data_IF_405773096414
#
_entry.id   IF_405773096414
#
_cell.length_a   1.000
_cell.length_b   1.000
_cell.length_c   1.000
_cell.angle_alpha   90.00
_cell.angle_beta   90.00
_cell.angle_gamma   90.00
#
_symmetry.space_group_name_H-M   'P 1'
#
loop_
_entity.id
_entity.type
_entity.pdbx_description
1 polymer ?
#
# COMPACT_ATOMS: atom_id res chain seq x y z
N UNK A 1 12.17 -4.05 5.50
CA UNK A 1 11.47 -5.00 6.55
C UNK A 1 11.23 -4.84 8.20
N UNK A 2 9.88 -4.72 8.89
CA UNK A 2 10.64 -5.04 9.97
C UNK A 2 10.76 -6.05 11.23
N UNK A 3 11.88 -5.02 12.24
CA UNK A 3 12.30 -6.54 12.75
C UNK A 3 11.78 -5.57 13.95
N UNK A 4 11.60 -6.57 15.33
CA UNK A 4 11.10 -6.01 16.77
C UNK A 4 12.14 -6.04 17.14
N UNK A 5 13.13 -4.95 17.60
CA UNK A 5 14.04 -4.69 18.75
C UNK A 5 13.34 -4.13 20.29
N UNK A 6 12.91 -3.26 19.98
CA UNK A 6 12.28 -2.55 20.46
C UNK A 6 10.48 -2.35 21.13
N UNK A 7 10.01 -2.82 21.99
CA UNK A 7 8.20 -2.59 22.18
C UNK A 7 8.19 -0.95 21.64
N UNK A 8 6.74 -0.60 20.99
CA UNK A 8 5.93 -1.48 20.64
C UNK A 8 6.24 -2.37 19.12
N UNK A 9 6.08 -3.42 19.20
CA UNK A 9 6.83 -4.15 18.19
C UNK A 9 5.32 -4.83 17.15
N UNK A 10 5.80 -4.52 15.83
CA UNK A 10 5.06 -4.88 14.54
C UNK A 10 4.88 -6.07 14.52
N UNK A 11 6.30 -7.05 14.60
CA UNK A 11 6.32 -8.29 14.48
C UNK A 11 7.64 -8.91 14.91
N UNK A 12 7.28 -10.12 15.13
CA UNK A 12 8.93 -10.80 15.64
C UNK A 12 10.08 -11.33 14.61
N UNK A 13 9.64 -11.04 13.19
CA UNK A 13 10.58 -11.24 12.58
C UNK A 13 10.77 -10.47 11.21
N UNK A 14 11.73 -9.92 10.64
CA UNK A 14 12.09 -8.98 9.42
C UNK A 14 11.21 -9.61 8.33
N UNK A 15 10.64 -8.51 7.43
CA UNK A 15 10.09 -8.99 5.90
C UNK A 15 11.27 -9.38 4.86
N UNK A 16 11.64 -10.74 4.26
CA UNK A 16 12.07 -11.11 3.64
C UNK A 16 12.40 -9.66 2.20
N UNK A 17 11.78 -8.93 2.13
CA UNK A 17 11.72 -7.75 1.27
C UNK A 17 12.42 -6.35 1.49
N UNK A 18 13.08 -5.67 0.31
CA UNK A 18 13.21 -4.31 0.52
C UNK A 18 12.22 -3.07 1.01
N UNK A 19 12.03 -2.13 1.79
CA UNK A 19 10.98 -1.18 1.43
C UNK A 19 11.56 -0.47 0.05
N UNK A 20 10.37 0.28 -0.26
CA UNK A 20 10.99 1.17 -1.39
C UNK A 20 11.98 2.47 -1.42
N UNK A 21 12.21 2.91 -0.70
CA UNK A 21 12.58 3.85 0.56
C UNK A 21 14.86 3.51 0.12
N UNK A 22 14.67 2.18 1.24
CA UNK A 22 15.85 1.27 0.63
C UNK A 22 16.30 0.86 -0.80
N UNK A 23 14.92 0.75 -1.37
CA UNK A 23 15.93 0.35 -3.09
C UNK A 23 16.51 1.38 -3.87
N UNK A 24 15.35 2.45 -3.56
CA UNK A 24 16.20 3.67 -3.85
C UNK A 24 17.60 4.49 -3.72
N UNK A 25 17.69 4.05 -2.46
CA UNK A 25 18.75 4.52 -1.71
C UNK A 25 20.32 3.86 -2.41
N UNK A 26 19.54 1.92 -2.11
CA UNK A 26 20.60 1.46 -3.07
C UNK A 26 20.96 1.33 -4.10
N UNK A 27 19.97 1.62 -5.14
CA UNK A 27 20.16 2.57 -6.77
C UNK A 27 20.87 3.57 -6.43
N UNK A 28 20.32 4.35 -6.15
CA UNK A 28 21.53 5.65 -6.14
C UNK A 28 23.11 5.64 -5.48
N UNK A 29 23.05 4.53 -4.41
CA UNK A 29 24.23 4.56 -4.25
C UNK A 29 25.54 3.76 -5.41
N UNK A 30 24.59 2.65 -5.82
CA UNK A 30 25.14 1.78 -7.12
C UNK A 30 25.47 2.68 -8.19
N UNK A 31 24.47 3.75 -8.48
CA UNK A 31 24.71 4.67 -9.67
C UNK A 31 25.93 5.68 -9.32
N UNK A 32 26.28 6.66 -8.30
CA UNK A 32 26.91 7.64 -7.82
C UNK A 32 28.10 6.83 -7.84
N UNK A 33 28.79 5.58 -7.08
CA UNK A 33 30.16 5.09 -6.76
C UNK A 33 30.44 3.58 -6.36
N UNK A 34 29.35 3.23 -6.98
CA UNK A 34 29.89 1.75 -7.65
C UNK A 34 30.54 1.23 -8.87
N UNK A 35 31.82 2.34 -9.08
CA UNK A 35 31.97 2.31 -10.74
C UNK A 35 33.33 1.19 -10.60
N UNK A 36 33.28 0.56 -9.50
CA UNK A 36 34.27 -0.90 -9.74
C UNK A 36 33.58 -2.05 -10.31
N UNK A 37 32.22 -2.06 -10.10
CA UNK A 37 31.15 -3.28 -10.67
C UNK A 37 31.38 -3.64 -12.01
N UNK A 38 31.76 -4.57 -12.36
CA UNK A 38 31.46 -5.48 -14.09
C UNK A 38 29.79 -5.66 -14.13
N UNK A 39 29.23 -4.98 -15.13
CA UNK A 39 27.92 -4.98 -15.48
C UNK A 39 27.75 -6.05 -16.59
N UNK A 40 26.36 -7.15 -16.56
CA UNK A 40 26.15 -8.10 -17.26
C UNK A 40 25.20 -7.64 -17.78
N UNK A 41 24.79 -7.35 -19.46
CA UNK A 41 23.35 -7.33 -19.36
C UNK A 41 22.20 -8.79 -19.22
N UNK A 42 21.04 -8.30 -18.95
CA UNK A 42 20.13 -9.49 -18.75
C UNK A 42 19.20 -9.41 -19.25
N UNK A 43 18.90 -8.97 -19.91
CA UNK A 43 17.82 -8.38 -21.12
C UNK A 43 16.47 -8.63 -20.75
N UNK A 44 16.83 -8.23 -19.45
CA UNK A 44 15.27 -8.17 -18.44
C UNK A 44 14.48 -6.32 -18.74
N UNK A 45 13.95 -6.58 -18.76
CA UNK A 45 13.04 -4.82 -18.42
C UNK A 45 12.66 -4.52 -17.21
N UNK A 46 12.44 -3.73 -16.36
CA UNK A 46 11.75 -3.45 -15.55
C UNK A 46 10.60 -3.01 -16.11
N UNK A 47 9.46 -3.62 -14.94
CA UNK A 47 7.92 -3.20 -14.87
C UNK A 47 7.79 -1.77 -15.09
N UNK A 48 6.72 -1.64 -16.13
CA UNK A 48 6.02 -0.08 -16.36
C UNK A 48 4.73 -0.26 -15.23
N UNK A 49 4.74 1.31 -14.62
CA UNK A 49 3.60 1.14 -13.46
C UNK A 49 2.76 2.14 -13.68
N UNK A 50 1.66 2.21 -13.61
CA UNK A 50 0.40 3.22 -13.12
C UNK A 50 -0.29 3.54 -11.81
N UNK A 51 -0.03 4.05 -10.75
CA UNK A 51 -0.80 3.94 -9.64
C UNK A 51 -1.83 4.49 -9.67
N UNK A 52 -2.08 5.31 -10.95
CA UNK A 52 -3.36 6.30 -10.96
C UNK A 52 -3.24 7.69 -10.17
N UNK A 53 -4.05 8.20 -9.83
CA UNK A 53 -3.99 10.03 -9.46
C UNK A 53 -4.03 9.70 -8.22
N UNK A 54 -3.77 11.08 -7.76
CA UNK A 54 -4.06 10.90 -6.54
C UNK A 54 -5.25 10.97 -6.21
N UNK A 55 -5.79 11.10 -4.71
CA UNK A 55 -7.03 10.47 -4.21
C UNK A 55 -7.54 11.88 -2.83
N UNK A 56 -8.86 12.47 -2.90
CA UNK A 56 -9.05 13.05 -1.95
C UNK A 56 -10.36 12.07 -1.09
N UNK A 57 -10.60 11.94 -0.10
CA UNK A 57 -11.47 11.12 0.66
C UNK A 57 -11.69 11.74 1.75
N UNK A 58 -13.26 11.80 2.36
CA UNK A 58 -13.35 11.73 3.79
C UNK A 58 -12.55 10.91 4.81
N UNK A 59 -12.41 12.29 5.90
CA UNK A 59 -11.87 10.96 7.06
C UNK A 59 -12.96 10.32 7.65
N UNK A 60 -12.26 9.06 8.68
CA UNK A 60 -13.04 8.19 8.91
C UNK A 60 -13.67 6.66 7.82
N UNK A 61 -12.66 7.15 6.33
CA UNK A 61 -13.58 6.34 5.28
C UNK A 61 -12.57 5.27 5.22
N UNK A 62 -12.96 3.91 5.12
CA UNK A 62 -11.84 3.09 4.41
C UNK A 62 -11.67 3.30 2.94
N UNK A 63 -10.30 2.66 2.37
CA UNK A 63 -10.13 2.35 0.58
C UNK A 63 -9.22 2.04 0.38
N UNK A 64 -9.19 1.43 -1.17
CA UNK A 64 -8.46 1.32 -1.40
C UNK A 64 -7.57 1.45 -2.84
N UNK A 65 -6.23 1.28 -2.82
CA UNK A 65 -5.06 1.59 -3.30
C UNK A 65 -5.35 0.64 -4.58
N UNK A 66 -5.50 1.31 -5.91
CA UNK A 66 -5.41 0.26 -7.37
C UNK A 66 -4.29 0.43 -7.94
N UNK A 67 -3.58 -0.31 -8.38
CA UNK A 67 -2.15 -0.16 -8.80
C UNK A 67 -2.64 -1.08 -10.76
N UNK A 68 -1.82 -0.36 -11.07
CA UNK A 68 -1.74 -1.30 -12.33
C UNK A 68 -0.18 -1.51 -12.93
N UNK A 69 -0.13 -2.43 -13.50
CA UNK A 69 1.02 -2.82 -14.28
C UNK A 69 1.42 -3.79 -15.20
N UNK A 70 2.68 -3.46 -16.10
CA UNK A 70 3.04 -4.33 -17.24
C UNK A 70 4.82 -4.77 -17.31
N UNK A 71 4.91 -5.62 -17.43
CA UNK A 71 6.17 -6.09 -18.12
C UNK A 71 6.37 -6.13 -20.08
N UNK A 72 7.21 -5.90 -20.14
CA UNK A 72 7.76 -6.17 -21.51
C UNK A 72 8.24 -7.70 -21.53
N UNK A 73 9.11 -8.19 -20.66
CA UNK A 73 8.68 -9.25 -20.61
C UNK A 73 7.59 -11.03 -20.66
N UNK A 74 6.94 -10.96 -21.51
CA UNK A 74 5.53 -11.85 -21.53
C UNK A 74 5.79 -12.82 -20.62
N UNK A 75 6.29 -13.35 -20.15
CA UNK A 75 6.17 -14.41 -19.03
C UNK A 75 6.67 -14.37 -17.58
N UNK A 76 7.11 -13.16 -17.48
CA UNK A 76 7.72 -12.17 -15.90
C UNK A 76 5.93 -12.33 -15.29
N UNK A 77 6.58 -12.95 -13.86
CA UNK A 77 5.06 -12.83 -12.90
C UNK A 77 5.08 -11.84 -11.38
N UNK A 78 4.65 -10.33 -11.95
CA UNK A 78 4.99 -9.42 -11.08
C UNK A 78 3.92 -10.04 -10.07
N UNK A 79 4.88 -9.14 -9.20
CA UNK A 79 4.09 -8.73 -7.76
C UNK A 79 4.41 -7.52 -7.06
N UNK A 80 3.33 -7.21 -6.18
CA UNK A 80 2.89 -5.36 -6.08
C UNK A 80 2.97 -5.43 -4.50
N UNK A 81 3.72 -4.35 -3.77
CA UNK A 81 3.77 -4.17 -2.43
C UNK A 81 2.94 -2.66 -2.49
N UNK A 82 2.05 -2.15 -1.64
CA UNK A 82 1.95 -0.89 -1.46
C UNK A 82 2.52 -0.40 0.14
N UNK A 83 2.88 0.54 -0.01
CA UNK A 83 3.90 1.07 1.01
C UNK A 83 3.52 2.83 2.07
N UNK A 84 3.19 2.91 2.61
CA UNK A 84 3.49 4.06 3.16
C UNK A 84 4.83 4.64 3.58
N UNK A 85 5.16 5.99 2.99
CA UNK A 85 6.84 6.14 2.86
C UNK A 85 6.49 7.66 3.92
N UNK A 86 5.74 8.03 4.61
CA UNK A 86 5.35 9.01 5.20
C UNK A 86 6.78 8.69 6.64
N UNK A 87 7.35 9.22 7.19
CA UNK A 87 8.59 9.21 7.59
C UNK A 87 8.35 10.02 8.98
N UNK A 88 7.42 11.09 9.13
CA UNK A 88 7.69 11.29 11.00
C UNK A 88 7.56 10.56 12.02
N UNK A 89 8.48 11.07 12.61
CA UNK A 89 8.03 9.86 13.95
C UNK A 89 6.86 10.59 14.77
N UNK A 90 6.61 9.20 15.01
CA UNK A 90 5.04 10.11 16.07
C UNK A 90 4.68 8.93 16.91
N UNK A 91 3.93 8.87 17.87
CA UNK A 91 3.56 7.59 18.70
C UNK A 91 2.97 6.34 18.14
N UNK A 92 3.48 5.42 18.19
CA UNK A 92 3.37 3.72 18.02
C UNK A 92 2.97 2.83 18.63
N UNK A 93 1.81 1.90 18.89
CA UNK A 93 1.11 2.26 17.12
C UNK A 93 0.66 3.64 17.08
N UNK A 94 0.13 3.61 15.64
CA UNK A 94 -0.47 4.62 14.85
C UNK A 94 -1.93 5.07 15.79
N UNK A 95 -2.10 6.04 15.99
CA UNK A 95 -3.52 6.31 16.26
C UNK A 95 -4.12 7.50 15.30
N UNK A 96 -5.34 7.27 15.57
CA UNK A 96 -6.36 7.79 14.35
C UNK A 96 -6.49 9.25 14.60
N UNK A 97 -6.34 9.95 15.12
CA UNK A 97 -5.97 11.42 15.71
C UNK A 97 -4.62 12.35 14.94
N UNK A 98 -3.85 11.23 14.78
CA UNK A 98 -2.52 11.47 14.12
C UNK A 98 -2.50 12.41 13.12
N UNK A 99 -2.01 13.62 12.51
CA UNK A 99 -2.07 14.60 11.50
C UNK A 99 -1.15 14.17 10.79
N UNK A 100 0.14 13.47 10.88
CA UNK A 100 1.54 13.21 10.44
C UNK A 100 1.77 11.62 10.80
N UNK A 101 2.98 11.21 9.60
CA UNK A 101 3.48 9.77 10.07
C UNK A 101 2.84 8.55 9.79
N UNK A 102 3.61 7.07 9.24
CA UNK A 102 2.81 5.83 9.21
C UNK A 102 1.64 5.67 10.18
N UNK A 103 0.50 5.70 9.30
CA UNK A 103 -0.90 4.63 9.88
C UNK A 103 -1.00 3.61 9.65
N UNK A 104 -0.57 2.87 8.55
CA UNK A 104 -0.39 1.85 8.08
C UNK A 104 0.89 0.90 7.35
N UNK A 105 0.99 -0.07 7.80
CA UNK A 105 2.42 -1.24 8.28
C UNK A 105 2.21 -1.35 6.58
N UNK A 106 3.63 -1.73 6.52
CA UNK A 106 4.07 -2.36 4.90
C UNK A 106 3.45 -3.86 4.94
N UNK A 107 3.18 -4.75 4.36
CA UNK A 107 2.47 -5.96 3.69
C UNK A 107 3.73 -6.85 3.43
N UNK A 108 3.63 -7.79 3.07
CA UNK A 108 4.52 -8.55 1.81
C UNK A 108 3.75 -8.45 0.48
N UNK A 109 4.65 -9.17 -0.39
CA UNK A 109 4.42 -8.19 -1.66
C UNK A 109 3.37 -9.24 -2.13
N UNK A 110 2.21 -9.26 -2.77
CA UNK A 110 1.32 -10.05 -3.42
C UNK A 110 0.87 -9.66 -4.97
N UNK A 111 0.24 -10.92 -5.68
CA UNK A 111 0.00 -11.42 -7.11
C UNK A 111 -1.25 -10.04 -7.20
N UNK A 112 -1.99 -9.60 -6.46
CA UNK A 112 -3.55 -8.56 -6.29
C UNK A 112 -2.12 -7.11 -6.10
N UNK A 113 -2.66 -6.09 -7.54
CA UNK A 113 -2.22 -4.81 -7.45
C UNK A 113 -2.77 -4.01 -6.14
N UNK A 114 -3.90 -4.37 -6.18
CA UNK A 114 -4.59 -3.70 -5.00
C UNK A 114 -5.03 -3.44 -3.38
N UNK A 115 -4.47 -2.47 -2.79
CA UNK A 115 -4.20 -3.02 -1.49
C UNK A 115 -5.87 -2.25 -0.63
N UNK A 116 -6.48 -2.70 0.34
CA UNK A 116 -7.14 -2.28 1.21
C UNK A 116 -6.41 -1.63 2.41
N UNK A 117 -7.15 -0.92 2.64
CA UNK A 117 -6.55 0.14 3.83
C UNK A 117 -7.92 0.67 4.75
N UNK A 118 -8.44 -0.19 5.72
CA UNK A 118 -7.32 -1.23 6.36
C UNK A 118 -7.66 -2.43 5.74
N UNK A 119 -6.86 -3.44 5.89
CA UNK A 119 -7.27 -5.18 4.96
C UNK A 119 -8.50 -5.13 5.17
N UNK A 120 -9.00 -5.93 4.20
CA UNK A 120 -10.63 -6.08 4.13
C UNK A 120 -11.38 -6.88 5.06
N UNK A 121 -10.68 -8.29 5.54
CA UNK A 121 -11.80 -8.56 6.81
C UNK A 121 -11.78 -7.61 7.90
N UNK A 122 -11.24 -6.50 7.91
CA UNK A 122 -11.13 -5.58 9.26
C UNK A 122 -12.35 -4.59 8.89
N UNK A 123 -12.43 -4.27 7.98
CA UNK A 123 -13.74 -3.65 7.27
C UNK A 123 -15.03 -4.59 7.32
N UNK A 124 -14.75 -5.79 7.03
CA UNK A 124 -16.27 -6.51 6.63
C UNK A 124 -16.49 -6.94 8.07
N UNK A 125 -15.83 -7.38 9.52
CA UNK A 125 -15.37 -7.05 10.78
C UNK A 125 -16.44 -6.00 11.09
N UNK A 126 -16.53 -4.54 10.68
CA UNK A 126 -17.28 -3.45 10.93
C UNK A 126 -16.07 -2.58 11.94
N UNK A 127 -14.78 -3.02 11.51
CA UNK A 127 -14.07 -2.05 11.61
C UNK A 127 -13.20 -1.14 10.55
N UNK A 128 -12.93 0.19 11.23
CA UNK A 128 -11.93 0.79 10.41
C UNK A 128 -10.92 0.86 10.55
N UNK A 129 -10.04 0.12 11.67
CA UNK A 129 -8.76 0.15 12.47
C UNK A 129 -8.46 -1.35 13.30
N UNK A 130 -7.11 -1.74 12.37
CA UNK A 130 -6.60 -2.63 13.74
C UNK A 130 -5.38 -2.04 14.05
N UNK A 131 -4.58 -2.40 14.86
CA UNK A 131 -3.24 -2.24 15.76
C UNK A 131 -2.56 -1.45 14.23
N UNK A 132 -2.42 -2.04 13.44
CA UNK A 132 -1.13 -1.27 12.54
C UNK A 132 -1.74 -1.16 11.69
N UNK A 133 -3.06 -1.03 10.99
CA UNK A 133 -3.53 -0.32 10.08
C UNK A 133 -4.64 0.28 10.55
N UNK A 134 -4.67 1.61 10.89
CA UNK A 134 -5.50 2.69 11.41
C UNK A 134 -5.98 3.82 10.54
N UNK A 135 -7.34 4.08 10.03
CA UNK A 135 -8.05 5.29 9.10
C UNK A 135 -7.90 6.43 9.74
N UNK A 136 -7.11 7.47 9.52
CA UNK A 136 -7.23 8.71 9.91
C UNK A 136 -8.89 9.30 10.10
N UNK A 137 -9.34 10.13 11.00
CA UNK A 137 -10.61 10.36 12.13
C UNK A 137 -10.09 11.90 11.97
N UNK A 138 -8.94 12.36 11.27
CA UNK A 138 -8.81 13.82 10.99
C UNK A 138 -7.84 14.43 9.57
N UNK A 139 -8.16 15.93 8.96
CA UNK A 139 -7.51 15.74 7.69
C UNK A 139 -6.48 15.55 7.79
N UNK A 140 -5.55 14.91 7.08
CA UNK A 140 -4.18 15.03 6.67
C UNK A 140 -3.77 14.39 5.44
N UNK A 141 -2.53 14.17 4.97
CA UNK A 141 -2.07 13.88 3.86
C UNK A 141 -1.20 12.72 4.39
N UNK A 142 -1.23 11.34 3.28
CA UNK A 142 -0.86 10.43 3.68
C UNK A 142 -0.06 9.97 1.87
N UNK A 143 1.11 9.65 2.28
CA UNK A 143 2.04 9.08 0.75
C UNK A 143 1.86 8.11 0.61
N UNK A 144 1.79 7.46 -0.45
CA UNK A 144 2.27 6.17 -0.61
C UNK A 144 3.20 5.72 -1.63
N UNK A 145 3.55 4.30 -2.01
CA UNK A 145 4.46 3.76 -3.02
C UNK A 145 3.90 2.35 -3.39
N UNK A 146 4.03 2.39 -4.72
CA UNK A 146 3.36 0.97 -5.65
C UNK A 146 5.39 0.47 -5.45
N UNK A 147 5.52 -0.66 -5.03
CA UNK A 147 6.75 -0.82 -5.55
C UNK A 147 6.09 -2.34 -6.39
N UNK A 148 6.89 -2.70 -7.99
CA UNK A 148 6.36 -3.75 -8.61
C UNK A 148 7.91 -4.20 -8.73
N UNK A 149 7.87 -5.37 -8.74
CA UNK A 149 8.88 -6.54 -8.76
C UNK A 149 8.88 -7.74 -9.86
N UNK A 150 9.19 -7.56 -11.20
CA UNK A 150 9.20 -9.00 -11.78
C UNK A 150 9.46 -10.45 -11.73
N UNK A 151 10.15 -10.26 -10.08
CA UNK A 151 10.58 -11.72 -9.78
C UNK A 151 11.57 -12.89 -10.85
N UNK A 152 12.53 -11.92 -11.98
CA UNK A 152 12.94 -12.83 -12.51
C UNK A 152 14.29 -13.31 -12.00
N UNK A 153 14.32 -14.77 -12.06
CA UNK A 153 15.42 -15.21 -11.73
C UNK A 153 17.17 -15.17 -12.17
N UNK A 154 17.81 -14.09 -11.16
CA UNK A 154 19.23 -13.96 -11.66
C UNK A 154 19.32 -12.60 -12.55
N UNK A 155 18.21 -11.83 -12.94
CA UNK A 155 18.11 -10.95 -13.37
C UNK A 155 16.92 -9.60 -13.02
N UNK A 156 16.20 -10.21 -11.82
CA UNK A 156 14.76 -9.23 -11.30
C UNK A 156 15.15 -8.12 -11.80
N UNK A 157 14.14 -7.11 -11.63
CA UNK A 157 14.09 -5.86 -11.77
C UNK A 157 12.90 -5.43 -10.89
N UNK A 158 12.67 -4.05 -10.60
CA UNK A 158 11.75 -3.21 -9.64
C UNK A 158 11.30 -2.13 -10.55
N UNK A 159 10.12 -1.22 -10.02
CA UNK A 159 9.72 -0.09 -10.27
C UNK A 159 8.93 0.47 -9.29
N UNK A 160 8.86 1.52 -9.17
CA UNK A 160 7.83 2.02 -8.48
C UNK A 160 7.29 3.68 -8.64
N UNK A 161 6.17 3.74 -8.17
CA UNK A 161 5.55 5.28 -8.04
C UNK A 161 4.88 5.38 -7.32
N UNK A 162 4.52 6.50 -6.65
CA UNK A 162 4.09 7.32 -6.01
C UNK A 162 2.57 7.93 -5.79
N UNK A 163 1.44 7.65 -5.15
CA UNK A 163 0.30 8.26 -4.72
C UNK A 163 0.24 8.47 -3.34
N UNK A 164 -0.43 10.24 -3.31
CA UNK A 164 -1.10 11.08 -2.77
C UNK A 164 -2.78 10.99 -2.16
N UNK A 165 -2.77 10.43 -0.79
CA UNK A 165 -4.17 10.46 -0.49
C UNK A 165 -4.38 11.63 0.66
N UNK A 166 -4.68 12.56 0.38
CA UNK A 166 -5.87 13.60 1.66
C UNK A 166 -6.94 13.25 2.23
N UNK A 167 -6.87 12.92 3.13
CA UNK A 167 -8.30 12.59 4.19
C UNK A 167 -9.19 14.45 4.16
N UNK A 168 -10.08 14.62 3.75
CA UNK A 168 -10.84 15.84 4.23
C UNK A 168 -11.58 16.03 5.86
N UNK A 169 -11.87 16.71 6.55
CA UNK A 169 -12.63 16.82 7.25
C UNK A 169 -14.27 17.23 7.02
N UNK A 170 -14.59 16.12 5.99
CA UNK A 170 -16.56 15.90 5.72
C UNK A 170 -16.61 15.21 6.33
N UNK A 171 -18.14 14.45 6.19
CA UNK A 171 -18.54 13.41 6.66
C UNK A 171 -18.10 12.04 6.02
N UNK A 172 -17.87 11.27 6.59
CA UNK A 172 -17.67 9.83 6.03
C UNK A 172 -18.31 9.68 5.41
N UNK A 173 -18.21 8.72 4.56
CA UNK A 173 -18.67 7.63 3.51
C UNK A 173 -19.69 6.60 4.20
N UNK A 174 -20.58 6.62 4.41
CA UNK A 174 -21.65 5.86 4.64
C UNK A 174 -22.39 4.97 3.75
N UNK A 175 -22.77 3.72 3.86
CA UNK A 175 -23.77 2.78 3.79
C UNK A 175 -25.02 2.81 3.94
N UNK A 176 -26.18 3.70 3.85
CA UNK A 176 -27.43 3.45 4.72
C UNK A 176 -28.32 2.52 4.56
N UNK A 177 -28.58 1.75 2.98
CA UNK A 177 -29.21 1.02 3.04
C UNK A 177 -28.36 -0.31 1.88
N UNK A 178 -28.61 -1.58 2.05
CA UNK A 178 -29.36 -1.78 3.12
C UNK A 178 -28.56 -2.12 4.79
N UNK A 179 -29.44 -1.61 5.65
CA UNK A 179 -28.79 -1.83 6.82
C UNK A 179 -28.93 -2.22 8.29
N UNK A 180 -29.52 -3.76 7.38
CA UNK A 180 -29.37 -4.84 8.27
C UNK A 180 -29.05 -6.58 6.83
N UNK A 181 -28.75 -7.14 7.14
CA UNK A 181 -28.69 -8.50 6.22
C UNK A 181 -29.73 -8.65 5.82
N UNK A 182 -29.64 -9.07 4.40
CA UNK A 182 -30.81 -9.08 3.61
C UNK A 182 -30.04 -10.60 2.66
N UNK A 183 -31.82 -11.06 2.26
CA UNK A 183 -31.22 -12.04 1.14
C UNK A 183 -31.54 -11.75 -0.17
N UNK A 184 -30.51 -11.72 -0.98
CA UNK A 184 -31.23 -11.28 -2.19
C UNK A 184 -31.13 -12.37 -3.55
N UNK A 185 -32.58 -12.33 -4.11
CA UNK A 185 -32.56 -13.45 -5.20
C UNK A 185 -31.79 -13.09 -6.41
N UNK A 186 -31.40 -14.24 -6.75
CA UNK A 186 -30.08 -14.81 -7.95
C UNK A 186 -30.71 -13.82 -8.97
N UNK A 187 -30.29 -12.81 -9.77
CA UNK A 187 -30.51 -12.25 -10.93
C UNK A 187 -31.34 -10.96 -10.51
N UNK A 188 -31.73 -10.36 -9.40
CA UNK A 188 -32.72 -9.37 -9.03
C UNK A 188 -31.52 -8.20 -8.85
N UNK A 189 -32.37 -7.02 -9.38
CA UNK A 189 -31.36 -5.48 -9.36
C UNK A 189 -31.95 -5.41 -7.82
N UNK A 190 -30.71 -4.77 -7.08
CA UNK A 190 -31.00 -4.46 -5.37
C UNK A 190 -30.39 -2.64 -6.05
N UNK A 191 -31.02 -1.99 -4.58
CA UNK A 191 -30.42 -1.00 -4.65
C UNK A 191 -29.70 -0.23 -3.25
N UNK A 192 -28.80 -0.27 -3.53
CA UNK A 192 -27.81 0.13 -1.93
C UNK A 192 -27.62 2.01 -2.20
N UNK A 193 -27.99 2.53 -1.32
CA UNK A 193 -28.31 3.42 -0.87
C UNK A 193 -27.12 4.36 0.11
N UNK A 194 -26.02 5.23 -0.07
CA UNK A 194 -25.08 5.94 0.40
C UNK A 194 -25.13 7.67 0.72
N UNK A 195 -24.79 8.13 1.23
CA UNK A 195 -23.61 9.47 2.02
C UNK A 195 -22.77 9.47 1.97
#
# INVERSE_FOLDING_TARGET
GYAGICAPNVQNNSDDHFHSVSITEMWNKIQSTANCAQTTPTGNSAPIINEGQDYTIPKSTPFVLKGNASDGNENDVLSYNWEQIDNQVVTMPPVSTSTSGPAFRSNPSISSPNRYMPALPTVIAGSISSTWEVVPTVAREMNFSLVVRDNVAGGANSARDDIKVTTQDITPFTVDGPSTNVDWPVGSSQTINWV
#
